data_IF_131200183695
#
_entry.id   IF_131200183695
#
_cell.length_a   1.000
_cell.length_b   1.000
_cell.length_c   1.000
_cell.angle_alpha   90.00
_cell.angle_beta   90.00
_cell.angle_gamma   90.00
#
_symmetry.space_group_name_H-M   'P 1'
#
loop_
_entity.id
_entity.type
_entity.pdbx_description
1 polymer ?
#
# COMPACT_ATOMS: atom_id res chain seq x y z
N UNK A 1 -4.01 -23.05 77.44
CA UNK A 1 -3.79 -21.91 76.47
C UNK A 1 -5.32 -21.21 75.76
N UNK A 2 -5.49 -19.91 75.66
CA UNK A 2 -6.10 -18.85 75.67
C UNK A 2 -6.68 -19.41 73.98
N UNK A 3 -8.11 -20.45 73.73
CA UNK A 3 -8.93 -20.32 73.09
C UNK A 3 -9.00 -19.10 71.46
N UNK A 4 -9.15 -17.72 72.27
CA UNK A 4 -9.69 -16.50 71.54
C UNK A 4 -8.05 -16.29 70.49
N UNK A 5 -7.02 -16.52 71.61
CA UNK A 5 -5.47 -16.05 70.35
C UNK A 5 -5.18 -17.15 69.50
N UNK A 6 -6.02 -18.52 69.56
CA UNK A 6 -5.45 -19.79 68.49
C UNK A 6 -6.48 -19.18 67.56
N UNK A 7 -8.12 -18.46 67.81
CA UNK A 7 -8.61 -18.58 66.68
C UNK A 7 -8.42 -17.43 66.04
N UNK A 8 -7.45 -16.32 66.49
CA UNK A 8 -7.27 -15.02 66.09
C UNK A 8 -5.80 -15.52 65.17
N UNK A 9 -5.02 -16.28 65.37
CA UNK A 9 -3.88 -16.97 64.48
C UNK A 9 -4.15 -17.52 63.08
N UNK A 10 -5.22 -18.67 63.73
CA UNK A 10 -5.58 -19.13 62.59
C UNK A 10 -6.44 -18.23 61.44
N UNK A 11 -7.56 -17.72 61.74
CA UNK A 11 -8.36 -16.43 60.62
C UNK A 11 -7.20 -15.56 60.31
N UNK A 12 -5.29 -14.95 60.93
CA UNK A 12 -4.48 -14.16 60.30
C UNK A 12 -4.25 -14.79 59.29
N UNK A 13 -3.39 -16.37 59.68
CA UNK A 13 -3.07 -17.08 58.61
C UNK A 13 -3.75 -17.88 57.11
N UNK A 14 -4.96 -17.57 57.60
CA UNK A 14 -6.35 -17.93 56.47
C UNK A 14 -6.26 -16.82 56.08
N UNK A 15 -6.45 -15.35 56.55
CA UNK A 15 -6.43 -14.24 55.47
C UNK A 15 -5.21 -13.59 54.44
N UNK A 16 -3.87 -14.20 55.42
CA UNK A 16 -2.66 -14.29 54.38
C UNK A 16 -2.68 -14.90 53.49
N UNK A 17 -2.59 -16.24 53.35
CA UNK A 17 -3.08 -17.10 52.30
C UNK A 17 -3.94 -16.57 50.96
N UNK A 18 -4.97 -16.02 51.63
CA UNK A 18 -5.82 -16.18 50.38
C UNK A 18 -5.38 -14.40 49.94
N UNK A 19 -4.95 -13.28 50.36
CA UNK A 19 -4.23 -12.14 50.05
C UNK A 19 -3.06 -12.98 49.01
N UNK A 20 -2.14 -13.51 49.27
CA UNK A 20 -1.24 -14.58 48.60
C UNK A 20 -1.87 -14.99 47.58
N UNK A 21 -3.07 -15.49 47.58
CA UNK A 21 -3.60 -16.48 45.98
C UNK A 21 -4.25 -14.81 45.18
N UNK A 22 -4.38 -14.25 45.93
CA UNK A 22 -5.42 -12.69 44.86
C UNK A 22 -4.62 -11.76 44.53
N UNK A 23 -3.01 -11.87 45.15
CA UNK A 23 -1.65 -11.23 44.42
C UNK A 23 -1.29 -12.30 43.05
N UNK A 24 -1.74 -13.69 43.21
CA UNK A 24 -0.85 -14.25 42.26
C UNK A 24 -1.83 -14.24 41.26
N UNK A 25 -3.02 -14.36 41.54
CA UNK A 25 -4.50 -14.57 39.79
C UNK A 25 -4.44 -13.02 39.33
N UNK A 26 -4.18 -12.13 39.97
CA UNK A 26 -4.13 -10.81 39.65
C UNK A 26 -2.97 -10.70 38.86
N UNK A 27 -1.70 -11.44 39.19
CA UNK A 27 -0.27 -11.30 38.10
C UNK A 27 -1.02 -12.12 36.91
N UNK A 28 -1.57 -13.47 37.17
CA UNK A 28 -1.43 -13.62 35.85
C UNK A 28 -2.64 -13.45 34.92
N UNK A 29 -3.65 -12.14 35.62
CA UNK A 29 -4.58 -11.87 34.41
C UNK A 29 -4.14 -10.33 33.73
N UNK A 30 -2.91 -10.13 34.83
CA UNK A 30 -2.45 -9.20 33.49
C UNK A 30 -1.47 -9.67 32.60
N UNK A 31 -0.47 -10.48 33.36
CA UNK A 31 -0.02 -11.26 32.41
C UNK A 31 -0.80 -11.74 30.66
N UNK A 32 -1.99 -12.53 31.40
CA UNK A 32 -2.72 -12.68 30.27
C UNK A 32 -3.29 -11.35 29.31
N UNK A 33 -3.82 -10.19 29.97
CA UNK A 33 -4.01 -8.86 29.01
C UNK A 33 -2.80 -8.32 28.62
N UNK A 34 -1.80 -8.69 28.91
CA UNK A 34 -0.70 -7.95 27.94
C UNK A 34 -0.35 -9.04 26.90
N UNK A 35 -0.79 -10.49 26.87
CA UNK A 35 -0.77 -10.87 26.13
C UNK A 35 -1.41 -11.57 24.63
N UNK A 36 -2.93 -10.79 25.23
CA UNK A 36 -3.86 -10.58 24.50
C UNK A 36 -3.64 -9.43 23.62
N UNK A 37 -3.14 -8.16 23.88
CA UNK A 37 -3.00 -7.29 23.44
C UNK A 37 -2.06 -7.23 22.66
N UNK A 38 -1.06 -7.73 22.79
CA UNK A 38 0.13 -8.32 21.58
C UNK A 38 -0.17 -8.74 20.58
N UNK A 39 -1.49 -9.86 20.88
CA UNK A 39 -2.13 -10.85 20.18
C UNK A 39 -2.97 -10.00 18.95
N UNK A 40 -3.31 -8.94 20.03
CA UNK A 40 -4.64 -8.13 18.74
C UNK A 40 -3.76 -7.49 17.91
N UNK A 41 -3.03 -6.56 18.41
CA UNK A 41 -1.97 -5.86 17.68
C UNK A 41 -1.01 -6.62 16.46
N UNK A 42 -0.60 -8.02 16.68
CA UNK A 42 -0.17 -8.68 15.60
C UNK A 42 -1.20 -8.86 14.57
N UNK A 43 -2.28 -9.15 14.60
CA UNK A 43 -3.29 -9.28 14.22
C UNK A 43 -3.44 -8.80 13.15
N UNK A 44 -3.99 -7.42 13.55
CA UNK A 44 -4.23 -5.82 12.74
C UNK A 44 -3.40 -5.84 11.82
N UNK A 45 -2.27 -5.66 12.30
CA UNK A 45 -0.65 -4.91 11.56
C UNK A 45 -0.56 -6.30 10.68
N UNK A 46 -0.94 -7.57 10.37
CA UNK A 46 -1.03 -8.66 9.67
C UNK A 46 -2.47 -8.11 8.71
N UNK A 47 -3.56 -7.42 9.38
CA UNK A 47 -4.57 -7.54 8.36
C UNK A 47 -4.01 -6.60 7.31
N UNK A 48 -3.73 -5.30 8.32
CA UNK A 48 -2.82 -4.10 7.23
C UNK A 48 -2.35 -4.80 6.17
N UNK A 49 -1.38 -5.25 6.56
CA UNK A 49 -0.26 -5.78 5.47
C UNK A 49 -0.90 -6.04 3.99
N UNK A 50 -2.24 -7.95 4.74
CA UNK A 50 -2.67 -8.05 3.39
C UNK A 50 -3.48 -7.34 2.72
N UNK A 51 -4.23 -6.09 3.32
CA UNK A 51 -4.81 -5.26 2.80
C UNK A 51 -4.07 -4.35 1.57
N UNK A 52 -3.16 -3.97 2.13
CA UNK A 52 -1.75 -3.02 1.45
C UNK A 52 -1.25 -3.93 0.03
N UNK A 53 -1.09 -5.38 0.35
CA UNK A 53 -0.62 -6.38 -0.85
C UNK A 53 -1.52 -5.90 -1.76
N UNK A 54 -2.61 -5.82 -1.47
CA UNK A 54 -3.85 -6.74 -2.40
C UNK A 54 -4.12 -4.98 -2.97
N UNK A 55 -3.57 -4.37 -2.57
CA UNK A 55 -3.76 -2.95 -3.17
C UNK A 55 -3.20 -2.32 -4.24
N UNK A 56 -1.60 -3.26 -3.76
CA UNK A 56 0.18 -3.00 -4.44
C UNK A 56 -0.71 -3.97 -5.67
N UNK A 57 -1.46 -5.32 -5.80
CA UNK A 57 -1.50 -5.97 -6.80
C UNK A 57 -2.71 -5.28 -7.59
N UNK A 58 -3.53 -4.72 -7.02
CA UNK A 58 -4.75 -4.34 -7.69
C UNK A 58 -4.13 -2.93 -8.65
N UNK A 59 -3.60 -1.90 -8.02
CA UNK A 59 -2.40 -0.86 -8.75
C UNK A 59 -1.87 -1.60 -10.10
N UNK A 60 -1.13 -2.95 -9.73
CA UNK A 60 -0.31 -3.18 -10.80
C UNK A 60 -1.31 -4.06 -11.95
N UNK A 61 -1.88 -4.43 -11.78
CA UNK A 61 -3.28 -5.19 -13.04
C UNK A 61 -3.06 -3.89 -13.31
N UNK A 62 -3.98 -3.11 -12.86
CA UNK A 62 -4.66 -1.42 -13.46
C UNK A 62 -3.02 -0.93 -14.05
N UNK A 63 -2.33 -1.15 -13.60
CA UNK A 63 -1.06 -0.28 -14.46
C UNK A 63 -0.97 -1.08 -15.99
N UNK A 64 -0.85 -2.44 -15.41
CA UNK A 64 -1.00 -3.42 -16.67
C UNK A 64 -1.91 -2.95 -18.27
N UNK A 65 -3.21 -2.87 -17.37
CA UNK A 65 -3.89 -2.59 -18.52
C UNK A 65 -3.81 -1.25 -19.51
N UNK A 66 -3.16 -0.30 -18.52
CA UNK A 66 -2.82 1.22 -19.25
C UNK A 66 -2.14 1.42 -19.97
N UNK A 67 -1.08 0.09 -19.85
CA UNK A 67 0.22 0.59 -20.35
C UNK A 67 -0.15 -0.38 -21.69
N UNK A 68 -0.70 -1.77 -21.37
CA UNK A 68 -1.05 -2.65 -23.34
C UNK A 68 -2.00 -1.74 -23.90
N UNK A 69 -2.99 -1.00 -23.14
CA UNK A 69 -3.86 0.29 -24.04
C UNK A 69 -3.01 1.11 -24.82
N UNK A 70 -2.27 1.53 -23.77
CA UNK A 70 -1.32 2.87 -24.52
C UNK A 70 -0.20 2.19 -25.65
N UNK A 71 0.56 1.37 -25.50
CA UNK A 71 1.46 0.84 -26.84
C UNK A 71 0.85 -0.04 -27.65
N UNK A 72 -0.39 -0.60 -27.47
CA UNK A 72 -1.05 -1.23 -28.66
C UNK A 72 -2.13 0.22 -29.56
N UNK A 73 -2.93 0.85 -28.92
CA UNK A 73 -3.63 1.67 -28.91
C UNK A 73 -4.99 1.25 -29.34
N UNK A 74 -5.26 -0.08 -28.94
CA UNK A 74 -6.00 -1.51 -28.66
C UNK A 74 -7.37 -0.41 -27.75
N UNK A 75 -8.63 -0.98 -28.10
CA UNK A 75 -10.15 -0.67 -26.99
C UNK A 75 -9.21 -0.65 -25.80
N UNK A 76 -9.99 -0.46 -24.79
CA UNK A 76 -9.64 -0.25 -23.20
C UNK A 76 -10.11 -2.00 -22.48
N UNK A 77 -11.19 -2.49 -23.75
CA UNK A 77 -11.91 -3.74 -23.39
C UNK A 77 -10.87 -4.86 -24.08
N UNK A 78 -10.33 -4.50 -25.11
CA UNK A 78 -9.47 -5.59 -25.68
C UNK A 78 -8.16 -5.70 -24.55
N UNK A 79 -7.69 -4.34 -24.14
CA UNK A 79 -6.72 -4.72 -22.93
C UNK A 79 -7.09 -4.96 -21.49
N UNK A 80 -8.34 -4.88 -21.49
CA UNK A 80 -8.61 -5.58 -19.69
C UNK A 80 -8.56 -7.45 -19.97
N UNK A 81 -9.17 -7.34 -21.47
CA UNK A 81 -9.44 -9.08 -22.09
C UNK A 81 -8.08 -10.17 -21.61
N UNK A 82 -7.11 -9.00 -22.89
CA UNK A 82 -5.81 -9.71 -22.63
C UNK A 82 -5.01 -10.17 -21.44
N UNK A 83 -5.39 -8.50 -20.09
CA UNK A 83 -5.04 -8.94 -19.42
C UNK A 83 -5.34 -9.47 -18.18
N UNK A 84 -6.46 -10.32 -18.43
CA UNK A 84 -7.51 -11.21 -17.90
C UNK A 84 -7.23 -12.37 -18.15
N UNK A 85 -6.32 -12.81 -19.56
CA UNK A 85 -5.62 -13.70 -19.76
C UNK A 85 -4.76 -14.15 -19.03
N UNK A 86 -3.41 -13.34 -19.13
CA UNK A 86 -2.94 -13.26 -18.30
C UNK A 86 -2.54 -13.62 -16.78
N UNK A 87 -3.83 -13.12 -16.46
CA UNK A 87 -3.54 -13.01 -14.70
C UNK A 87 -4.92 -13.65 -14.06
N UNK A 88 -5.49 -14.35 -14.61
CA UNK A 88 -6.67 -14.98 -14.46
C UNK A 88 -8.56 -14.30 -13.37
N UNK A 89 -7.69 -12.84 -13.90
CA UNK A 89 -8.80 -11.73 -13.34
C UNK A 89 -10.19 -12.03 -13.97
N UNK A 90 -10.91 -10.76 -14.41
CA UNK A 90 -12.37 -10.92 -15.07
C UNK A 90 -11.94 -9.50 -15.60
N UNK A 91 -12.23 -9.22 -16.98
CA UNK A 91 -12.22 -8.20 -17.40
C UNK A 91 -12.91 -7.03 -17.20
N UNK A 92 -14.39 -7.15 -16.19
CA UNK A 92 -14.85 -6.93 -15.69
C UNK A 92 -14.29 -5.45 -14.72
N UNK A 93 -13.62 -6.56 -13.50
CA UNK A 93 -12.64 -6.30 -12.31
C UNK A 93 -11.81 -4.95 -13.19
N UNK A 94 -10.98 -5.82 -13.97
CA UNK A 94 -9.45 -5.22 -14.50
C UNK A 94 -10.28 -3.84 -14.82
N UNK A 95 -11.36 -3.92 -15.65
CA UNK A 95 -11.78 -2.28 -16.18
C UNK A 95 -12.47 -1.29 -15.00
N UNK A 96 -12.48 -1.70 -14.06
CA UNK A 96 -12.95 -1.19 -12.86
C UNK A 96 -11.46 -0.64 -12.29
N UNK A 97 -10.46 -1.48 -12.01
CA UNK A 97 -9.30 -1.10 -11.53
C UNK A 97 -8.69 -0.05 -12.33
N UNK A 98 -8.64 -0.29 -13.90
CA UNK A 98 -8.51 0.67 -14.93
C UNK A 98 -9.05 2.02 -14.63
N UNK A 99 -10.28 2.48 -14.47
CA UNK A 99 -11.12 3.64 -14.38
C UNK A 99 -10.21 4.08 -13.20
N UNK A 100 -10.53 3.51 -12.05
CA UNK A 100 -9.65 4.29 -10.83
C UNK A 100 -9.17 4.55 -10.99
N UNK A 101 -7.25 3.77 -12.30
CA UNK A 101 -5.96 4.13 -11.87
C UNK A 101 -5.75 5.51 -13.38
N UNK A 102 -6.87 5.71 -13.69
CA UNK A 102 -6.34 6.12 -15.59
C UNK A 102 -6.13 7.14 -15.26
N UNK A 103 -6.63 8.55 -14.08
CA UNK A 103 -6.39 9.82 -14.44
C UNK A 103 -4.50 9.75 -13.50
N UNK A 104 -4.36 9.49 -12.63
CA UNK A 104 -2.93 9.14 -11.99
C UNK A 104 -2.29 8.42 -12.69
N UNK A 105 -2.37 7.76 -13.41
CA UNK A 105 -1.58 6.89 -14.48
C UNK A 105 -0.98 8.03 -15.70
N UNK A 106 -2.43 8.47 -16.10
CA UNK A 106 -1.99 9.25 -17.14
C UNK A 106 -1.65 10.89 -16.70
N UNK A 107 -1.27 11.07 -15.63
CA UNK A 107 -0.35 12.19 -14.72
C UNK A 107 1.07 12.14 -14.81
N UNK A 108 0.83 10.78 -14.13
CA UNK A 108 2.62 10.08 -14.17
C UNK A 108 3.07 9.69 -15.45
N UNK A 109 2.51 9.38 -16.87
CA UNK A 109 3.03 9.33 -17.79
C UNK A 109 3.21 11.08 -18.79
N UNK A 110 2.79 11.57 -18.41
CA UNK A 110 2.68 13.03 -18.90
C UNK A 110 4.08 13.82 -18.09
N UNK A 111 4.07 13.61 -16.70
CA UNK A 111 5.34 13.62 -15.74
C UNK A 111 6.68 13.19 -16.81
N UNK A 112 6.91 11.72 -16.52
CA UNK A 112 7.86 11.17 -17.69
C UNK A 112 8.04 11.49 -18.65
N UNK A 113 7.42 11.58 -19.32
CA UNK A 113 7.62 12.18 -21.16
C UNK A 113 8.10 13.60 -20.66
N UNK A 114 7.59 14.66 -20.06
CA UNK A 114 8.30 15.98 -20.15
C UNK A 114 9.94 15.74 -19.14
N UNK A 115 10.35 15.11 -18.26
CA UNK A 115 11.42 14.46 -18.17
C UNK A 115 12.52 14.04 -19.02
N UNK A 116 11.78 12.56 -19.71
CA UNK A 116 12.59 12.43 -20.83
C UNK A 116 13.00 13.65 -21.88
N UNK A 117 12.19 14.18 -22.36
CA UNK A 117 12.08 15.52 -22.94
C UNK A 117 13.26 16.25 -22.28
N UNK A 118 13.33 16.68 -21.15
CA UNK A 118 14.53 17.56 -20.63
C UNK A 118 15.75 16.58 -20.53
N UNK A 119 15.61 15.49 -20.69
CA UNK A 119 16.86 14.88 -20.69
C UNK A 119 17.59 14.42 -21.59
N UNK A 120 16.58 14.36 -23.03
CA UNK A 120 17.83 14.48 -24.47
C UNK A 120 17.92 15.55 -24.52
N UNK A 121 17.10 16.90 -24.50
CA UNK A 121 17.47 17.81 -24.73
C UNK A 121 19.06 18.90 -23.65
N UNK A 122 19.36 17.95 -22.65
CA UNK A 122 20.56 18.05 -21.95
C UNK A 122 21.96 17.56 -22.96
N UNK A 123 21.16 16.51 -23.81
CA UNK A 123 22.40 15.96 -24.28
C UNK A 123 22.86 16.25 -25.74
N UNK A 124 21.85 17.66 -25.83
CA UNK A 124 21.77 18.40 -27.23
C UNK A 124 21.19 18.02 -28.05
N UNK A 125 20.68 16.95 -28.37
CA UNK A 125 19.29 16.96 -29.42
C UNK A 125 18.62 18.02 -29.51
N UNK A 126 18.17 18.28 -31.13
CA UNK A 126 17.16 18.89 -31.11
C UNK A 126 15.45 18.26 -31.01
N UNK A 127 14.69 19.28 -31.04
CA UNK A 127 13.28 19.39 -30.69
C UNK A 127 12.90 17.87 -31.81
N UNK A 128 13.90 17.76 -32.71
CA UNK A 128 13.06 16.99 -34.29
C UNK A 128 13.89 15.83 -34.01
N UNK A 129 14.83 15.40 -33.47
CA UNK A 129 15.14 14.00 -32.81
C UNK A 129 14.40 13.80 -31.77
N UNK A 130 14.19 14.57 -30.87
CA UNK A 130 13.16 13.78 -29.56
C UNK A 130 12.25 13.68 -29.54
N UNK A 131 11.44 14.36 -30.42
CA UNK A 131 9.96 14.34 -31.08
C UNK A 131 10.06 12.70 -32.25
N UNK A 132 11.01 12.31 -32.80
CA UNK A 132 11.49 10.87 -33.45
C UNK A 132 11.51 9.91 -31.82
N UNK A 133 12.42 10.10 -31.52
CA UNK A 133 12.79 9.00 -30.34
C UNK A 133 11.45 8.91 -29.44
N UNK A 134 10.58 9.89 -29.04
CA UNK A 134 9.32 9.57 -28.19
C UNK A 134 8.13 9.91 -28.72
N UNK A 135 8.34 9.72 -30.22
CA UNK A 135 7.06 9.49 -30.93
C UNK A 135 5.96 10.59 -30.86
N UNK A 136 6.61 11.82 -30.62
CA UNK A 136 6.00 12.74 -30.64
C UNK A 136 6.10 13.54 -31.62
N UNK A 137 4.94 14.87 -31.58
CA UNK A 137 4.83 15.86 -32.30
C UNK A 137 6.01 16.83 -31.79
N UNK A 138 6.38 17.98 -33.22
CA UNK A 138 7.87 19.00 -32.60
C UNK A 138 7.15 19.80 -31.38
N UNK A 139 5.48 20.53 -31.78
CA UNK A 139 4.49 20.83 -31.06
C UNK A 139 5.04 20.45 -29.43
N UNK A 140 4.31 19.38 -29.83
CA UNK A 140 4.79 18.66 -27.96
C UNK A 140 6.07 18.45 -27.31
N UNK A 141 7.13 18.43 -27.87
CA UNK A 141 8.15 18.58 -27.67
C UNK A 141 8.30 20.09 -26.96
N UNK A 142 7.99 20.82 -27.83
CA UNK A 142 8.54 22.07 -27.33
C UNK A 142 7.75 22.56 -25.65
N UNK A 143 6.34 22.11 -26.25
CA UNK A 143 5.61 22.30 -24.72
C UNK A 143 6.01 21.71 -23.48
N UNK A 144 6.51 20.58 -23.70
CA UNK A 144 6.91 19.41 -22.42
C UNK A 144 8.08 20.37 -22.10
N UNK A 145 8.87 20.56 -23.15
CA UNK A 145 10.23 21.11 -22.95
C UNK A 145 10.12 22.74 -21.74
N UNK A 146 9.10 23.15 -22.16
CA UNK A 146 9.00 24.68 -21.51
C UNK A 146 8.26 24.63 -20.19
N UNK A 147 7.67 23.61 -20.02
CA UNK A 147 7.24 22.94 -19.10
C UNK A 147 8.16 22.05 -17.91
N UNK A 148 9.48 21.55 -18.51
CA UNK A 148 10.60 20.87 -17.94
C UNK A 148 11.07 22.01 -17.16
N UNK A 149 11.51 23.30 -18.00
CA UNK A 149 12.31 24.25 -17.62
C UNK A 149 12.47 25.34 -16.54
N UNK A 150 10.36 25.26 -16.58
CA UNK A 150 9.69 26.13 -15.29
C UNK A 150 9.81 25.39 -14.14
N UNK A 151 10.36 23.89 -14.38
CA UNK A 151 10.09 23.18 -13.07
C UNK A 151 11.74 23.08 -12.59
N UNK A 152 12.95 23.56 -13.38
CA UNK A 152 14.14 23.18 -13.21
C UNK A 152 14.67 24.43 -12.74
N UNK A 153 14.50 25.94 -12.71
CA UNK A 153 14.79 26.65 -12.41
C UNK A 153 14.16 27.50 -10.74
#
# INVERSE_FOLDING_TARGET
>A
MDQPLLDHVIQSADLHQLETLHKKYRAIADDLGRRITKITEKTESARRLRSRRQMEMNNERATKVLEHQHRTGCTRLQACQHVASETGDTPERLMTLARLRWRPWKQAQMIRRRENVGRYAKLGLSNYEIARMLDLSTTTVAKDLAEYKKRAG
#
